data_IF_904293389353
#
_entry.id   IF_904293389353
#
_cell.length_a   1.000
_cell.length_b   1.000
_cell.length_c   1.000
_cell.angle_alpha   90.00
_cell.angle_beta   90.00
_cell.angle_gamma   90.00
#
_symmetry.space_group_name_H-M   'P 1'
#
loop_
_entity.id
_entity.type
_entity.pdbx_description
1 polymer ?
#
# COMPACT_ATOMS: atom_id res chain seq x y z
N UNK A 1 6.63 6.05 9.33
CA UNK A 1 6.18 4.91 10.39
C UNK A 1 6.14 3.80 9.61
N UNK A 2 6.22 2.22 10.24
CA UNK A 2 6.23 1.23 10.08
C UNK A 2 5.16 0.59 10.02
N UNK A 3 4.05 -0.23 9.12
CA UNK A 3 3.08 -1.21 9.46
C UNK A 3 3.26 -2.48 9.52
N UNK A 4 2.66 -3.21 10.29
CA UNK A 4 3.70 -5.11 10.25
C UNK A 4 1.89 -5.38 10.31
N UNK A 5 1.20 -6.15 9.39
CA UNK A 5 -0.09 -6.81 9.40
C UNK A 5 -1.42 -5.78 9.85
N UNK A 6 -0.98 -4.56 9.15
CA UNK A 6 -1.69 -3.61 8.83
C UNK A 6 -1.75 -2.97 10.54
N UNK A 7 -0.70 -3.18 11.29
CA UNK A 7 -0.21 -2.55 12.60
C UNK A 7 0.83 -1.70 12.73
N UNK A 8 0.71 -0.19 13.24
CA UNK A 8 1.54 0.69 13.24
C UNK A 8 2.65 0.01 13.84
N UNK A 9 4.07 -0.20 13.56
CA UNK A 9 5.02 -0.39 14.83
C UNK A 9 5.41 0.48 15.54
N UNK A 10 5.00 1.96 14.91
CA UNK A 10 5.32 3.45 15.86
C UNK A 10 6.48 3.51 15.48
N UNK A 11 7.39 2.86 14.39
CA UNK A 11 8.67 3.08 14.19
C UNK A 11 8.87 3.40 12.76
N UNK A 12 10.32 4.30 12.61
CA UNK A 12 10.47 4.72 11.02
C UNK A 12 11.42 3.18 10.63
N UNK A 13 11.40 2.97 9.28
CA UNK A 13 12.04 1.85 8.53
C UNK A 13 13.87 1.66 8.95
N UNK A 14 14.10 2.79 9.17
CA UNK A 14 15.60 2.72 9.51
C UNK A 14 16.51 2.22 11.11
N UNK A 15 14.94 1.73 11.57
CA UNK A 15 14.70 1.56 13.18
C UNK A 15 14.85 -0.53 13.07
N UNK A 16 15.04 -0.59 12.00
CA UNK A 16 14.39 -2.58 11.65
C UNK A 16 15.96 -2.96 10.65
N UNK A 17 16.18 -4.04 11.50
CA UNK A 17 17.62 -4.90 10.76
C UNK A 17 17.70 -4.60 9.27
N UNK A 18 18.89 -4.78 8.35
CA UNK A 18 18.57 -5.38 6.92
C UNK A 18 18.27 -5.96 6.48
N UNK A 19 17.87 -6.97 6.85
CA UNK A 19 17.14 -8.15 6.40
C UNK A 19 15.73 -7.94 5.84
N UNK A 20 15.24 -7.14 6.95
CA UNK A 20 13.69 -6.57 7.09
C UNK A 20 13.77 -4.98 5.98
N UNK A 21 14.71 -4.34 5.90
CA UNK A 21 14.62 -3.07 4.99
C UNK A 21 14.91 -3.57 3.41
N UNK A 22 15.48 -4.42 3.14
CA UNK A 22 15.37 -4.97 1.51
C UNK A 22 14.13 -4.92 1.39
N UNK A 23 13.09 -5.57 2.12
CA UNK A 23 11.57 -5.85 2.05
C UNK A 23 11.22 -4.57 1.25
N UNK A 24 9.86 -4.49 0.64
CA UNK A 24 8.94 -3.64 0.46
C UNK A 24 8.11 -3.24 1.56
N UNK A 25 8.40 -2.40 2.72
CA UNK A 25 8.19 -2.15 3.91
C UNK A 25 6.42 -1.29 3.76
N UNK A 26 5.56 -1.83 4.30
CA UNK A 26 4.44 -0.80 3.95
C UNK A 26 4.84 0.56 4.98
N UNK A 27 4.64 1.65 4.85
CA UNK A 27 5.16 2.98 5.03
C UNK A 27 4.25 4.01 5.13
N UNK A 28 4.37 5.35 6.36
CA UNK A 28 3.07 6.51 6.50
C UNK A 28 1.74 6.64 6.70
N UNK A 29 0.68 5.72 5.15
CA UNK A 29 -0.34 5.52 5.15
C UNK A 29 -0.92 4.25 4.45
N UNK A 30 -2.03 3.83 4.81
CA UNK A 30 -2.91 3.21 4.01
C UNK A 30 -4.40 3.34 3.43
N UNK A 31 -3.81 2.99 2.31
CA UNK A 31 -5.76 3.14 1.94
C UNK A 31 -5.73 2.00 1.49
N UNK A 32 -7.25 0.56 1.73
CA UNK A 32 -7.48 -0.63 1.62
C UNK A 32 -8.40 -0.56 0.29
N UNK A 33 -7.92 -0.98 -0.97
CA UNK A 33 -8.75 -0.92 -2.39
C UNK A 33 -9.69 -2.42 -1.87
N UNK A 34 -11.47 -1.77 -2.32
CA UNK A 34 -11.78 -2.87 -2.60
C UNK A 34 -12.72 -3.22 -3.82
N UNK A 35 -12.35 -4.34 -4.88
CA UNK A 35 -12.94 -4.19 -5.82
C UNK A 35 -14.48 -4.40 -5.97
N UNK A 36 -15.06 -3.31 -7.15
CA UNK A 36 -16.14 -3.46 -7.31
C UNK A 36 -17.04 -3.92 -8.62
N UNK A 37 -16.01 -5.17 -9.27
CA UNK A 37 -16.46 -5.37 -10.52
C UNK A 37 -16.16 -6.67 -10.30
N UNK A 38 -17.09 -7.79 -10.60
CA UNK A 38 -17.52 -9.25 -9.75
C UNK A 38 -16.54 -9.84 -10.79
N UNK A 39 -15.61 -10.49 -10.88
CA UNK A 39 -15.04 -12.03 -11.42
C UNK A 39 -13.55 -10.94 -12.11
N UNK A 40 -13.72 -9.83 -11.90
CA UNK A 40 -12.78 -9.25 -12.08
C UNK A 40 -11.60 -8.60 -11.17
N UNK A 41 -12.14 -7.79 -10.28
CA UNK A 41 -11.16 -7.67 -8.70
C UNK A 41 -12.17 -7.88 -7.66
N UNK A 42 -13.45 -8.53 -7.57
CA UNK A 42 -14.41 -8.80 -6.87
C UNK A 42 -14.52 -10.02 -6.79
N UNK A 43 -14.53 -10.82 -5.73
CA UNK A 43 -15.20 -12.77 -5.50
C UNK A 43 -13.73 -13.61 -5.87
N UNK A 44 -14.10 -14.67 -5.94
CA UNK A 44 -13.36 -16.08 -5.39
C UNK A 44 -11.61 -16.01 -6.42
N UNK A 45 -10.79 -16.00 -5.95
CA UNK A 45 -9.21 -16.03 -6.81
C UNK A 45 -9.07 -14.31 -7.21
N UNK A 46 -9.52 -13.46 -7.31
CA UNK A 46 -9.80 -12.20 -8.04
C UNK A 46 -10.08 -10.89 -6.87
N UNK A 47 -10.49 -11.15 -5.23
CA UNK A 47 -10.75 -10.61 -4.31
C UNK A 47 -9.84 -9.45 -4.29
N UNK A 48 -9.57 -8.22 -4.47
CA UNK A 48 -8.89 -7.12 -4.45
C UNK A 48 -8.69 -7.17 -2.98
N UNK A 49 -9.80 -6.98 -2.10
CA UNK A 49 -9.41 -6.66 -0.82
C UNK A 49 -8.98 -7.91 0.36
N UNK A 50 -9.54 -9.24 0.13
CA UNK A 50 -8.92 -10.57 0.76
C UNK A 50 -7.07 -10.78 -0.07
N UNK A 51 -7.15 -10.37 -1.32
CA UNK A 51 -5.71 -10.07 -1.74
C UNK A 51 -4.64 -9.00 -0.90
N UNK A 52 -5.25 -8.07 -0.23
CA UNK A 52 -4.57 -7.14 0.89
C UNK A 52 -4.11 -6.23 0.22
N UNK A 53 -4.57 -5.67 -1.45
CA UNK A 53 -4.12 -4.58 -2.33
C UNK A 53 -4.17 -3.49 -1.46
N UNK A 54 -3.47 -2.41 -1.15
CA UNK A 54 -3.64 -1.11 -0.74
C UNK A 54 -3.06 -0.53 -1.69
N UNK A 55 -3.26 1.55 -1.43
CA UNK A 55 -1.96 2.21 -2.06
C UNK A 55 -1.60 2.78 -0.90
N UNK A 56 0.04 2.63 -0.64
CA UNK A 56 0.63 3.03 0.53
C UNK A 56 1.82 3.14 0.24
N UNK A 57 2.99 3.84 1.12
CA UNK A 57 3.89 3.95 1.05
C UNK A 57 5.06 2.93 1.12
N UNK A 58 6.01 3.72 0.79
CA UNK A 58 7.51 2.30 1.02
C UNK A 58 8.85 2.98 1.63
N UNK A 59 9.66 2.34 1.51
CA UNK A 59 10.78 2.52 1.96
C UNK A 59 12.00 2.61 1.14
N UNK A 60 11.17 2.11 0.03
CA UNK A 60 12.01 1.95 -1.35
C UNK A 60 11.68 2.95 -2.46
N UNK A 61 11.55 4.58 -1.82
CA UNK A 61 11.25 5.45 -2.75
C UNK A 61 11.60 5.89 -4.16
N UNK A 62 13.01 5.19 -4.11
CA UNK A 62 14.14 4.76 -5.16
C UNK A 62 13.54 4.01 -6.77
N UNK A 63 12.62 3.34 -6.02
CA UNK A 63 12.46 1.97 -6.87
C UNK A 63 10.81 2.54 -7.31
N UNK A 64 10.10 3.84 -7.07
CA UNK A 64 9.16 4.10 -8.05
C UNK A 64 8.84 4.21 -9.21
N UNK A 65 8.01 4.08 -10.02
CA UNK A 65 8.00 4.03 -11.32
C UNK A 65 8.63 2.40 -11.88
N UNK A 66 8.94 1.92 -10.94
CA UNK A 66 9.42 0.31 -10.92
C UNK A 66 8.34 -0.90 -10.76
N UNK A 67 8.11 -2.13 -11.48
CA UNK A 67 7.54 -2.72 -10.80
C UNK A 67 8.27 -3.49 -9.89
N UNK A 68 7.34 -3.48 -8.37
CA UNK A 68 8.49 -3.64 -6.96
C UNK A 68 7.34 -4.09 -5.92
N UNK A 69 6.19 -4.01 -6.57
CA UNK A 69 5.48 -4.40 -5.39
C UNK A 69 4.59 -5.59 -5.49
N UNK A 70 4.01 -6.52 -4.46
CA UNK A 70 2.94 -7.54 -4.53
C UNK A 70 1.59 -7.60 -4.86
N UNK A 71 1.42 -6.30 -6.19
CA UNK A 71 0.10 -6.05 -6.20
C UNK A 71 0.03 -4.41 -6.02
N UNK A 72 0.32 -4.04 -4.82
CA UNK A 72 -0.24 -3.23 -4.44
C UNK A 72 0.50 -1.67 -5.56
N UNK A 73 -0.27 -0.34 -4.80
CA UNK A 73 0.24 0.69 -5.46
C UNK A 73 0.85 1.16 -4.74
N UNK A 74 2.25 1.87 -4.95
CA UNK A 74 3.09 2.54 -4.09
C UNK A 74 3.14 3.84 -4.53
N UNK A 75 3.23 4.48 -3.38
CA UNK A 75 3.79 5.82 -3.54
C UNK A 75 5.06 6.42 -2.86
N UNK A 76 5.25 7.85 -3.04
CA UNK A 76 6.23 8.53 -1.97
C UNK A 76 5.46 8.27 -0.93
N UNK A 77 6.39 8.48 0.39
CA UNK A 77 5.70 8.93 1.78
C UNK A 77 5.10 10.14 1.85
N UNK A 78 5.28 10.66 1.47
CA UNK A 78 4.97 12.31 1.13
C UNK A 78 3.28 12.66 0.24
N UNK A 79 3.74 12.15 -0.44
CA UNK A 79 2.73 12.00 -1.68
C UNK A 79 1.43 10.55 -1.19
N UNK A 80 1.73 10.48 -0.34
CA UNK A 80 0.90 8.88 0.20
C UNK A 80 0.33 9.32 1.20
N UNK A 81 0.93 10.39 1.82
CA UNK A 81 0.57 11.10 2.95
C UNK A 81 -0.35 12.08 2.72
N UNK A 82 -0.01 13.17 1.64
CA UNK A 82 -1.25 14.26 1.18
C UNK A 82 -2.58 13.69 0.60
N UNK A 83 -2.49 12.55 -0.29
CA UNK A 83 -3.75 11.57 -0.80
C UNK A 83 -4.42 10.97 0.32
N UNK A 84 -3.56 10.57 1.23
CA UNK A 84 -5.00 10.12 2.46
C UNK A 84 -5.51 10.67 2.97
N UNK A 85 -5.16 12.45 3.20
CA UNK A 85 -5.58 13.20 4.01
C UNK A 85 -6.83 13.99 3.37
N UNK A 86 -6.33 13.83 1.83
CA UNK A 86 -7.81 14.35 0.67
C UNK A 86 -8.70 13.68 0.34
N UNK A 87 -8.72 11.99 0.45
CA UNK A 87 -9.57 10.79 -0.15
C UNK A 87 -10.38 10.65 0.99
N UNK A 88 -11.52 11.03 1.27
CA UNK A 88 -12.70 10.03 2.22
C UNK A 88 -12.56 8.58 1.89
N UNK A 89 -13.04 7.85 2.64
CA UNK A 89 -13.41 6.51 2.06
C UNK A 89 -14.79 6.28 1.49
N UNK A 90 -14.78 5.69 0.50
CA UNK A 90 -15.25 4.78 -0.49
C UNK A 90 -15.39 5.54 -1.31
N UNK A 91 -14.22 6.86 -1.47
CA UNK A 91 -13.37 6.99 -3.12
C UNK A 91 -13.30 6.39 -4.29
N UNK A 92 -13.61 6.53 -5.20
CA UNK A 92 -13.59 5.63 -6.38
C UNK A 92 -12.26 5.65 -7.05
N UNK A 93 -11.39 4.56 -7.43
CA UNK A 93 -10.41 4.48 -7.38
C UNK A 93 -10.42 3.46 -9.26
N UNK A 94 -10.30 3.99 -10.74
CA UNK A 94 -9.97 3.91 -11.77
C UNK A 94 -8.32 3.33 -11.92
N UNK A 95 -7.88 2.27 -12.31
CA UNK A 95 -6.84 1.49 -12.69
C UNK A 95 -6.44 1.02 -13.81
N UNK A 96 -5.94 1.71 -14.60
CA UNK A 96 -5.98 0.95 -16.22
C UNK A 96 -4.66 0.92 -16.70
#
# INVERSE_FOLDING_TARGET
>A
MVFFSRVSTGRPFWDFDDDIQERNLITSRILWLRGLEAGVNSGEGVDTFQRYIYIHGTNHEDRIGRPASGGCVVLANVEMIRLYDQVPGGSLVLIE
#
